data_IF_817356835117
#
_entry.id   IF_817356835117
#
_cell.length_a   1.000
_cell.length_b   1.000
_cell.length_c   1.000
_cell.angle_alpha   90.00
_cell.angle_beta   90.00
_cell.angle_gamma   90.00
#
_symmetry.space_group_name_H-M   'P 1'
#
loop_
_entity.id
_entity.type
_entity.pdbx_description
1 polymer ?
#
# COMPACT_ATOMS: atom_id res chain seq x y z
N UNK A 1 -20.04 -11.68 -10.25
CA UNK A 1 -20.67 -10.71 -10.96
C UNK A 1 -19.94 -9.50 -10.52
N UNK A 2 -19.59 -9.05 -9.66
CA UNK A 2 -19.33 -7.88 -9.20
C UNK A 2 -18.15 -7.59 -9.81
N UNK A 3 -17.06 -8.28 -10.19
CA UNK A 3 -15.82 -7.77 -10.78
C UNK A 3 -16.26 -7.66 -12.13
N UNK A 4 -17.23 -8.11 -13.21
CA UNK A 4 -17.43 -7.73 -14.76
C UNK A 4 -17.89 -6.05 -14.50
N UNK A 5 -18.14 -6.02 -13.42
CA UNK A 5 -18.70 -3.81 -13.15
C UNK A 5 -17.55 -3.51 -12.85
N UNK A 6 -16.24 -4.10 -12.15
CA UNK A 6 -15.44 -3.08 -11.79
C UNK A 6 -14.42 -3.12 -13.09
N UNK A 7 -14.37 -4.13 -13.90
CA UNK A 7 -13.92 -4.19 -15.57
C UNK A 7 -14.31 -3.50 -16.49
N UNK A 8 -15.60 -3.07 -16.23
CA UNK A 8 -16.27 -1.93 -17.15
C UNK A 8 -15.72 -0.87 -16.46
N UNK A 9 -16.30 -0.48 -15.41
CA UNK A 9 -15.50 0.96 -14.97
C UNK A 9 -14.39 1.14 -15.29
N UNK A 10 -13.08 0.13 -15.12
CA UNK A 10 -11.62 0.33 -15.82
C UNK A 10 -11.86 1.01 -16.96
N UNK A 11 -12.71 0.38 -17.54
CA UNK A 11 -12.39 0.64 -19.36
C UNK A 11 -12.68 2.37 -19.45
N UNK A 12 -13.78 2.96 -18.43
CA UNK A 12 -14.07 4.19 -18.66
C UNK A 12 -13.21 5.46 -18.26
N UNK A 13 -12.35 4.65 -17.14
CA UNK A 13 -11.12 5.68 -16.58
C UNK A 13 -9.58 5.98 -17.47
N UNK A 14 -9.99 7.55 -17.42
CA UNK A 14 -8.74 8.04 -18.10
C UNK A 14 -7.73 8.48 -17.40
N UNK A 15 -6.48 8.77 -18.15
CA UNK A 15 -5.33 9.14 -17.45
C UNK A 15 -5.30 10.36 -16.71
N UNK A 16 -6.39 11.05 -16.93
CA UNK A 16 -6.42 12.14 -16.04
C UNK A 16 -7.52 12.30 -15.40
N UNK A 17 -8.18 11.08 -15.08
CA UNK A 17 -9.05 10.59 -13.54
C UNK A 17 -8.09 9.97 -12.68
N UNK A 18 -7.00 9.60 -13.15
CA UNK A 18 -6.33 8.96 -11.95
C UNK A 18 -5.50 10.13 -11.69
N UNK A 19 -5.05 11.27 -12.24
CA UNK A 19 -4.47 12.03 -11.32
C UNK A 19 -5.29 13.39 -10.90
N UNK A 20 -6.48 13.23 -10.75
CA UNK A 20 -7.29 13.94 -9.75
C UNK A 20 -7.67 13.14 -8.16
N UNK A 21 -7.55 11.94 -8.95
CA UNK A 21 -7.33 10.94 -7.80
C UNK A 21 -6.01 10.96 -6.83
N UNK A 22 -4.74 10.83 -7.34
CA UNK A 22 -3.35 11.53 -6.58
C UNK A 22 -3.62 12.50 -5.96
N UNK A 23 -4.12 13.78 -6.80
CA UNK A 23 -4.32 15.17 -6.10
C UNK A 23 -5.12 14.86 -4.77
N UNK A 24 -6.35 14.39 -5.00
CA UNK A 24 -7.64 14.45 -3.98
C UNK A 24 -6.90 13.27 -2.74
N UNK A 25 -6.07 12.33 -2.96
CA UNK A 25 -5.58 11.73 -1.53
C UNK A 25 -4.36 12.78 -0.98
N UNK A 26 -3.78 13.59 -2.06
CA UNK A 26 -2.60 13.91 -1.58
C UNK A 26 -3.61 15.12 -0.50
N UNK A 27 -4.90 16.00 -0.85
CA UNK A 27 -5.67 16.68 -0.23
C UNK A 27 -6.18 15.81 1.10
N UNK A 28 -6.72 14.79 0.97
CA UNK A 28 -6.44 13.88 2.11
C UNK A 28 -5.85 13.56 3.24
N UNK A 29 -4.87 13.51 2.64
CA UNK A 29 -3.34 13.56 3.54
C UNK A 29 -3.11 15.04 4.38
N UNK A 30 -3.61 15.84 3.84
CA UNK A 30 -3.32 17.19 4.80
C UNK A 30 -4.34 17.26 6.28
N UNK A 31 -5.22 16.71 5.99
CA UNK A 31 -6.04 16.05 7.42
C UNK A 31 -5.66 15.07 8.57
N UNK A 32 -4.81 14.20 7.68
CA UNK A 32 -3.88 13.65 9.08
C UNK A 32 -2.95 14.40 9.50
N UNK A 33 -2.53 15.91 8.98
CA UNK A 33 -1.40 16.73 9.98
C UNK A 33 -2.45 17.62 10.56
N UNK A 34 -3.96 17.81 10.30
CA UNK A 34 -4.89 18.68 11.17
C UNK A 34 -5.42 17.62 12.40
N UNK A 35 -5.55 16.32 12.16
CA UNK A 35 -5.62 15.51 13.21
C UNK A 35 -4.46 15.25 14.42
N UNK A 36 -3.69 15.39 14.12
CA UNK A 36 -2.77 15.24 14.99
C UNK A 36 -2.44 16.51 15.45
N UNK A 37 -2.76 18.05 15.02
CA UNK A 37 -2.41 18.96 15.60
C UNK A 37 -3.79 19.17 16.70
N UNK A 38 -4.63 18.86 16.16
CA UNK A 38 -5.86 18.93 17.17
C UNK A 38 -5.89 17.49 18.15
N UNK A 39 -4.90 16.86 17.91
CA UNK A 39 -4.78 15.37 19.45
C UNK A 39 -5.72 14.77 18.84
N UNK A 40 -6.52 14.17 17.82
CA UNK A 40 -7.62 13.13 17.42
C UNK A 40 -6.93 13.00 16.34
N UNK A 41 -7.83 10.97 16.22
CA UNK A 41 -7.90 10.11 15.89
C UNK A 41 -8.11 10.26 14.14
N UNK A 42 -9.96 10.59 14.19
CA UNK A 42 -10.27 11.62 13.39
C UNK A 42 -11.24 12.69 13.35
N UNK A 43 -11.72 13.76 12.30
CA UNK A 43 -12.31 15.18 12.69
C UNK A 43 -13.89 14.20 12.42
N UNK A 44 -14.20 13.06 12.07
CA UNK A 44 -15.84 12.31 11.81
C UNK A 44 -16.86 12.15 13.28
N UNK A 45 -17.02 13.03 13.83
CA UNK A 45 -18.24 12.75 14.82
C UNK A 45 -18.88 11.49 15.14
N UNK A 46 -19.64 10.92 14.12
CA UNK A 46 -20.03 9.97 14.01
C UNK A 46 -18.98 8.70 13.96
N UNK A 47 -17.79 9.03 14.03
CA UNK A 47 -17.08 7.43 13.79
C UNK A 47 -16.48 7.13 15.37
N UNK A 48 -16.86 5.66 15.66
CA UNK A 48 -16.87 5.38 17.33
C UNK A 48 -15.50 5.60 17.65
N UNK A 49 -14.46 5.97 16.75
CA UNK A 49 -13.12 5.82 17.23
C UNK A 49 -12.86 7.51 17.51
N UNK A 50 -14.09 8.57 17.36
CA UNK A 50 -13.97 10.08 17.22
C UNK A 50 -13.87 10.67 18.82
N UNK A 51 -13.06 11.12 19.26
CA UNK A 51 -12.49 11.64 20.46
C UNK A 51 -11.85 10.56 21.15
N UNK A 52 -11.28 9.33 20.53
CA UNK A 52 -10.20 8.24 21.58
C UNK A 52 -8.63 8.85 21.93
N UNK A 53 -8.51 10.08 21.37
CA UNK A 53 -7.52 10.42 21.64
C UNK A 53 -5.75 9.88 20.74
N UNK A 54 -5.31 11.20 21.14
CA UNK A 54 -3.85 10.64 20.32
C UNK A 54 -3.20 10.03 21.67
N UNK A 55 -2.50 9.12 22.03
CA UNK A 55 -1.20 8.59 22.65
C UNK A 55 -0.23 8.98 22.24
N UNK A 56 0.66 9.53 22.24
CA UNK A 56 2.31 9.87 21.56
C UNK A 56 3.71 9.23 22.26
N UNK A 57 3.04 8.08 23.47
CA UNK A 57 3.61 6.89 24.20
C UNK A 57 4.38 6.07 22.68
N UNK A 58 3.72 5.62 21.67
CA UNK A 58 3.90 4.99 20.53
C UNK A 58 3.49 5.70 19.40
N UNK A 59 4.32 5.68 18.11
CA UNK A 59 3.76 6.07 16.62
C UNK A 59 2.84 5.39 16.18
N UNK A 60 2.49 4.18 17.04
CA UNK A 60 1.39 2.97 16.53
C UNK A 60 -0.07 3.89 17.26
N UNK A 61 -0.17 4.33 18.31
CA UNK A 61 -0.85 5.18 19.19
C UNK A 61 -1.33 6.74 18.41
N UNK A 62 -0.81 7.02 17.82
CA UNK A 62 -1.42 8.29 17.07
C UNK A 62 -2.10 7.65 15.99
N UNK A 63 -2.14 7.00 14.40
CA UNK A 63 -2.58 6.22 13.81
C UNK A 63 -4.11 7.44 13.16
N UNK A 64 -3.90 8.31 12.60
CA UNK A 64 -4.54 9.35 11.98
C UNK A 64 -5.35 8.63 11.01
N UNK A 65 -6.52 9.01 10.76
CA UNK A 65 -7.95 8.41 9.71
C UNK A 65 -7.73 9.49 8.57
N UNK A 66 -7.25 10.59 8.64
CA UNK A 66 -7.57 11.77 7.34
C UNK A 66 -8.90 11.84 7.24
N UNK A 67 -9.53 11.54 5.41
CA UNK A 67 -10.77 11.32 5.15
C UNK A 67 -11.01 10.27 5.22
N UNK A 68 -10.70 8.88 5.76
CA UNK A 68 -11.18 7.62 5.48
C UNK A 68 -11.52 7.04 6.43
N UNK A 69 -12.46 6.07 6.66
CA UNK A 69 -13.25 5.12 7.39
C UNK A 69 -11.97 4.30 8.60
N UNK A 70 -11.00 4.35 8.14
CA UNK A 70 -9.85 3.74 9.46
C UNK A 70 -8.38 4.26 9.16
N UNK A 71 -7.32 3.87 9.39
CA UNK A 71 -5.71 3.99 9.22
C UNK A 71 -5.25 3.22 8.16
N UNK A 72 -5.95 1.78 8.15
CA UNK A 72 -5.71 0.91 7.16
C UNK A 72 -6.40 1.56 5.67
N UNK A 73 -7.63 1.76 5.11
CA UNK A 73 -7.82 2.76 4.40
C UNK A 73 -7.04 3.54 3.54
N UNK A 74 -6.52 4.72 4.42
CA UNK A 74 -5.62 5.52 4.37
C UNK A 74 -4.15 5.14 3.83
N UNK A 75 -3.67 3.95 4.82
CA UNK A 75 -2.38 3.85 3.76
C UNK A 75 -2.97 3.19 2.76
N UNK A 76 -3.70 2.16 2.25
CA UNK A 76 -3.97 1.73 0.91
C UNK A 76 -3.96 2.84 -0.20
N UNK A 77 -5.18 3.86 0.23
CA UNK A 77 -4.76 4.84 -0.63
C UNK A 77 -3.36 5.43 -0.65
N UNK A 78 -2.84 5.76 0.39
CA UNK A 78 -1.16 6.76 0.32
C UNK A 78 -0.58 5.50 -1.02
N UNK A 79 -0.20 4.50 -0.81
CA UNK A 79 0.40 3.06 -1.57
C UNK A 79 -0.32 3.56 -2.97
N UNK A 80 -1.26 3.67 -3.03
CA UNK A 80 -2.02 4.01 -4.44
C UNK A 80 -1.40 5.21 -4.98
N UNK A 81 -1.75 6.34 -4.16
CA UNK A 81 -0.81 7.83 -4.71
C UNK A 81 0.31 7.35 -4.99
N UNK A 82 1.32 7.17 -4.27
CA UNK A 82 2.69 7.05 -4.47
C UNK A 82 2.59 6.67 -5.50
N UNK A 83 2.59 5.14 -5.85
CA UNK A 83 2.19 4.52 -7.05
C UNK A 83 2.01 5.09 -8.64
N UNK A 84 1.13 5.89 -8.44
CA UNK A 84 -0.10 6.79 -9.42
C UNK A 84 1.20 7.71 -9.47
N UNK A 85 1.55 8.41 -8.70
CA UNK A 85 2.13 10.05 -8.96
C UNK A 85 3.45 9.41 -9.45
N UNK A 86 4.55 7.84 -9.38
CA UNK A 86 5.47 7.81 -10.40
C UNK A 86 5.27 7.10 -11.54
N UNK A 87 3.90 6.19 -11.46
CA UNK A 87 3.13 6.12 -13.13
C UNK A 87 2.69 7.48 -13.68
N UNK A 88 1.95 8.48 -13.53
CA UNK A 88 1.39 9.35 -14.31
C UNK A 88 2.31 10.74 -15.00
N UNK A 89 3.47 10.94 -13.65
CA UNK A 89 4.05 12.38 -13.69
C UNK A 89 5.57 12.06 -14.22
N UNK A 90 5.46 13.11 -14.87
CA UNK A 90 7.54 13.25 -15.28
C UNK A 90 8.27 14.41 -14.15
N UNK A 91 9.45 13.34 -14.05
CA UNK A 91 10.05 14.40 -13.08
C UNK A 91 10.24 15.52 -13.09
N UNK A 92 9.41 16.23 -11.80
CA UNK A 92 9.54 17.80 -11.54
C UNK A 92 9.80 17.90 -10.26
N UNK A 93 10.16 18.91 -9.67
CA UNK A 93 10.20 19.23 -7.99
C UNK A 93 8.85 19.02 -7.13
N UNK A 94 7.43 19.41 -8.37
CA UNK A 94 6.19 19.00 -7.40
C UNK A 94 6.07 17.61 -7.52
N UNK A 95 6.46 16.93 -8.08
CA UNK A 95 6.54 15.56 -8.02
C UNK A 95 7.56 15.14 -6.96
N UNK A 96 8.72 15.41 -7.14
CA UNK A 96 9.04 14.96 -5.66
C UNK A 96 8.39 15.87 -4.33
N UNK A 97 8.17 16.59 -3.54
CA UNK A 97 7.72 17.42 -3.34
C UNK A 97 5.89 16.74 -2.59
N UNK A 98 5.81 16.36 -3.66
CA UNK A 98 4.13 15.36 -3.27
C UNK A 98 4.58 14.02 -2.68
N UNK A 99 5.64 13.51 -3.66
CA UNK A 99 6.16 12.36 -3.01
C UNK A 99 6.87 12.05 -1.81
N UNK A 100 7.62 13.06 -1.11
CA UNK A 100 8.09 13.22 -0.05
C UNK A 100 6.83 13.80 1.27
N UNK A 101 5.80 14.19 0.99
CA UNK A 101 4.78 14.72 1.31
C UNK A 101 3.87 13.45 1.79
N UNK A 102 3.35 12.72 1.01
CA UNK A 102 2.49 11.28 0.79
C UNK A 102 3.66 10.42 1.56
N UNK A 103 4.77 9.96 1.42
CA UNK A 103 5.40 9.19 2.26
C UNK A 103 5.51 9.78 3.86
N UNK A 104 5.78 11.20 4.25
CA UNK A 104 5.57 11.94 5.42
C UNK A 104 4.01 11.41 6.05
N UNK A 105 2.86 11.40 5.07
CA UNK A 105 1.98 10.87 5.88
C UNK A 105 1.62 9.40 5.97
N UNK A 106 1.98 8.59 5.00
CA UNK A 106 1.90 7.26 5.60
C UNK A 106 2.91 6.81 6.51
N UNK A 107 3.92 7.55 6.67
CA UNK A 107 4.87 7.22 8.23
C UNK A 107 4.35 7.62 9.07
N UNK A 108 3.38 8.53 9.31
CA UNK A 108 2.49 8.93 10.32
C UNK A 108 1.60 8.22 10.62
N UNK A 109 0.94 7.86 9.58
CA UNK A 109 -0.32 6.76 9.69
C UNK A 109 -0.23 5.41 10.48
N UNK A 110 0.84 5.16 10.19
CA UNK A 110 2.14 4.35 10.42
C UNK A 110 1.69 2.48 10.52
N UNK A 111 0.92 2.70 9.20
CA UNK A 111 0.58 1.37 8.52
C UNK A 111 1.58 0.26 8.25
N UNK A 112 1.74 -0.46 8.97
CA UNK A 112 3.07 -1.82 9.02
C UNK A 112 3.33 -2.37 6.93
N UNK A 113 1.71 -2.80 6.92
CA UNK A 113 1.51 -3.15 5.35
C UNK A 113 1.81 -2.27 4.41
N UNK A 114 1.22 -1.20 4.57
CA UNK A 114 1.49 0.10 3.65
C UNK A 114 2.84 0.63 3.88
N UNK A 115 3.28 0.51 4.43
CA UNK A 115 4.75 1.08 4.16
C UNK A 115 5.59 0.11 3.57
N UNK A 116 5.66 -1.09 4.17
CA UNK A 116 6.52 -2.52 3.40
C UNK A 116 5.91 -2.41 1.67
N UNK A 117 4.54 -1.97 1.64
CA UNK A 117 4.19 -2.23 -0.13
C UNK A 117 4.74 -0.84 -0.76
N UNK A 118 4.69 0.40 -0.20
CA UNK A 118 5.45 1.39 -0.57
C UNK A 118 7.33 1.16 -0.49
N UNK A 119 8.24 0.59 0.17
CA UNK A 119 9.33 0.27 0.17
C UNK A 119 9.34 -0.60 -1.14
N UNK A 120 8.46 -1.45 -1.40
CA UNK A 120 8.44 -2.89 -2.23
C UNK A 120 8.85 -1.99 -3.36
N UNK A 121 7.49 -1.08 -3.64
CA UNK A 121 7.61 -0.41 -4.82
C UNK A 121 9.10 0.74 -5.55
N UNK A 122 9.38 1.21 -4.63
CA UNK A 122 10.39 1.79 -4.48
C UNK A 122 11.85 1.15 -4.79
N UNK A 123 11.91 0.28 -4.29
CA UNK A 123 12.82 -1.33 -4.53
C UNK A 123 12.83 -1.28 -5.94
N UNK A 124 11.43 -1.84 -6.38
CA UNK A 124 11.25 -2.48 -7.92
C UNK A 124 11.33 -0.96 -8.91
N UNK A 125 11.14 0.27 -8.56
CA UNK A 125 11.25 1.63 -9.69
C UNK A 125 13.11 1.74 -9.32
N UNK A 126 13.35 1.53 -8.35
CA UNK A 126 14.78 1.77 -8.40
C UNK A 126 15.73 0.56 -8.96
N UNK A 127 15.55 -0.59 -8.78
CA UNK A 127 16.17 -1.46 -9.85
C UNK A 127 16.03 -1.69 -11.30
N UNK A 128 15.44 -1.29 -11.48
CA UNK A 128 14.67 -0.65 -12.79
C UNK A 128 15.36 0.26 -13.23
N UNK A 129 15.46 1.38 -12.57
CA UNK A 129 16.55 2.42 -12.65
C UNK A 129 18.13 2.09 -12.94
N UNK A 130 18.12 1.51 -12.15
CA UNK A 130 19.43 1.09 -11.82
C UNK A 130 20.52 0.77 -12.74
N UNK A 131 19.98 -0.91 -13.70
CA UNK A 131 20.16 -0.99 -14.20
C UNK A 131 21.11 -0.04 -15.47
N UNK A 132 21.63 1.02 -15.12
CA UNK A 132 22.07 1.86 -15.81
C UNK A 132 23.59 2.47 -15.02
N UNK A 133 23.37 2.21 -13.81
CA UNK A 133 25.04 2.13 -12.96
C UNK A 133 25.15 2.17 -11.71
N UNK A 134 25.64 1.07 -11.04
CA UNK A 134 26.18 1.39 -9.36
C UNK A 134 25.59 2.13 -7.86
N UNK A 135 26.40 1.17 -6.99
CA UNK A 135 26.38 1.46 -5.49
C UNK A 135 24.69 1.66 -4.79
N UNK A 136 23.74 2.85 -5.36
CA UNK A 136 22.97 3.55 -4.64
C UNK A 136 21.86 2.18 -4.54
N UNK A 137 21.67 1.14 -5.60
CA UNK A 137 20.84 0.27 -5.39
C UNK A 137 21.24 -1.12 -4.49
N UNK A 138 22.82 -1.54 -4.50
CA UNK A 138 23.16 -2.08 -3.13
C UNK A 138 22.87 -1.26 -1.57
N UNK A 139 22.82 -0.05 -1.61
CA UNK A 139 22.48 1.04 -0.64
C UNK A 139 20.76 1.15 -0.48
N UNK A 140 20.00 0.43 -1.46
CA UNK A 140 18.65 0.28 -1.08
C UNK A 140 18.12 -0.63 -1.21
N UNK A 141 19.05 -2.06 -1.66
CA UNK A 141 18.61 -3.09 -1.38
C UNK A 141 18.84 -3.33 0.09
N UNK A 142 20.27 -2.84 0.15
CA UNK A 142 20.36 -3.27 2.13
C UNK A 142 19.85 -2.29 2.75
N UNK A 143 19.27 -0.93 2.40
CA UNK A 143 18.32 -0.02 3.62
C UNK A 143 16.83 -1.08 3.80
N UNK A 144 16.77 -1.95 2.32
CA UNK A 144 14.99 -2.65 2.52
C UNK A 144 15.18 -4.13 3.47
N UNK A 145 16.88 -4.66 3.03
CA UNK A 145 16.72 -5.86 3.38
C UNK A 145 17.09 -5.80 5.20
N UNK A 146 17.78 -4.62 5.24
CA UNK A 146 18.37 -3.63 6.60
C UNK A 146 17.13 -3.09 7.47
N UNK A 147 16.06 -2.82 6.41
CA UNK A 147 14.75 -2.17 6.97
C UNK A 147 13.94 -3.81 7.37
N UNK A 148 13.80 -4.68 6.68
CA UNK A 148 13.28 -6.33 6.75
C UNK A 148 13.92 -6.64 8.34
N UNK A 149 15.31 -6.65 8.18
CA UNK A 149 16.05 -6.93 9.75
C UNK A 149 16.64 -5.63 10.35
N UNK A 150 16.07 -4.55 10.47
CA UNK A 150 16.05 -3.66 11.72
C UNK A 150 14.74 -3.89 12.39
N UNK A 151 13.74 -3.96 11.24
CA UNK A 151 12.62 -4.81 12.67
C UNK A 151 13.40 -5.56 13.05
N UNK A 152 14.62 -6.90 13.06
CA UNK A 152 15.67 -7.30 14.56
C UNK A 152 16.78 -6.62 15.05
N UNK A 153 17.45 -5.16 14.67
CA UNK A 153 18.78 -5.40 14.98
C UNK A 153 19.14 -3.48 15.38
N UNK A 154 18.57 -3.14 14.78
CA UNK A 154 18.76 -1.11 15.49
C UNK A 154 18.67 -1.47 16.93
N UNK A 155 19.93 -1.00 17.72
CA UNK A 155 19.86 -0.29 18.81
C UNK A 155 18.69 0.79 19.55
N UNK A 156 17.87 0.45 18.98
CA UNK A 156 16.44 1.38 19.57
C UNK A 156 16.68 0.30 21.10
N UNK A 157 16.34 0.74 21.78
CA UNK A 157 15.92 0.25 22.91
C UNK A 157 15.00 -0.64 22.95
N UNK A 158 15.41 -2.17 23.32
CA UNK A 158 14.77 -3.21 22.62
C UNK A 158 13.16 -2.90 23.25
N UNK A 159 13.07 -2.42 24.51
CA UNK A 159 11.51 -2.14 25.28
C UNK A 159 10.53 -1.04 24.46
N UNK A 160 11.72 -0.50 23.90
CA UNK A 160 10.43 0.36 22.49
C UNK A 160 10.60 0.07 21.71
N UNK A 161 11.27 -1.16 20.75
CA UNK A 161 10.71 -1.41 19.53
C UNK A 161 9.63 -2.65 20.30
N UNK A 162 9.22 -3.38 20.98
CA UNK A 162 8.92 -4.88 21.24
C UNK A 162 7.80 -4.05 22.00
N UNK A 163 7.63 -2.44 22.49
CA UNK A 163 6.63 -2.12 22.96
C UNK A 163 5.13 -1.51 21.52
N UNK A 164 6.34 -1.08 21.23
CA UNK A 164 5.92 -0.26 19.15
C UNK A 164 5.41 -1.95 18.59
N UNK A 165 6.23 -3.11 18.17
CA UNK A 165 5.46 -4.51 17.87
C UNK A 165 4.65 -4.89 18.90
N UNK A 166 4.46 -4.86 19.87
CA UNK A 166 3.66 -5.67 20.94
C UNK A 166 2.79 -4.52 21.40
N UNK A 167 2.51 -3.57 20.70
CA UNK A 167 1.21 -2.82 20.65
C UNK A 167 0.90 -2.07 22.45
N UNK A 168 1.99 -2.29 23.11
CA UNK A 168 2.05 -1.99 24.87
C UNK A 168 1.98 -3.16 25.77
N UNK A 169 1.85 -4.38 24.70
CA UNK A 169 1.49 -5.54 25.85
C UNK A 169 2.56 -6.48 25.86
N UNK A 170 2.92 -6.32 27.16
CA UNK A 170 3.76 -6.96 27.76
C UNK A 170 3.91 -8.45 27.05
N UNK A 171 3.10 -9.56 26.95
CA UNK A 171 3.15 -11.13 26.74
C UNK A 171 3.55 -11.03 25.05
N UNK A 172 3.58 -10.98 24.26
CA UNK A 172 3.69 -11.53 22.67
C UNK A 172 3.16 -10.66 21.78
N UNK A 173 3.20 -11.19 20.43
CA UNK A 173 2.86 -10.75 19.16
C UNK A 173 1.43 -10.42 18.96
N UNK A 174 1.02 -9.09 18.69
CA UNK A 174 -0.54 -9.12 19.08
C UNK A 174 -0.34 -8.81 17.31
N UNK A 175 -0.84 -10.23 16.59
CA UNK A 175 -1.20 -10.14 15.57
C UNK A 175 -2.78 -9.75 14.67
N UNK A 176 -3.36 -8.77 15.99
CA UNK A 176 -4.77 -8.54 15.34
C UNK A 176 -5.47 -9.36 15.01
N UNK A 177 -5.62 -10.97 16.13
CA UNK A 177 -6.63 -11.97 16.12
C UNK A 177 -6.46 -12.56 14.66
N UNK A 178 -5.71 -12.44 13.92
CA UNK A 178 -4.97 -12.62 12.56
C UNK A 178 -4.83 -14.32 12.92
N UNK A 179 -3.93 -14.91 13.39
CA UNK A 179 -3.80 -16.59 13.80
C UNK A 179 -5.16 -17.18 13.82
N UNK A 180 -6.13 -16.31 14.39
CA UNK A 180 -7.51 -16.55 14.68
C UNK A 180 -8.03 -16.93 13.26
N UNK A 181 -8.34 -16.02 12.71
CA UNK A 181 -8.87 -15.44 12.03
C UNK A 181 -8.59 -16.29 10.46
N UNK A 182 -7.06 -16.40 10.54
CA UNK A 182 -6.24 -17.28 9.21
C UNK A 182 -6.36 -18.61 9.52
N UNK A 183 -6.18 -19.21 10.54
CA UNK A 183 -7.03 -20.45 11.15
C UNK A 183 -8.10 -20.78 10.69
N UNK A 184 -9.08 -19.92 10.89
CA UNK A 184 -10.70 -19.99 10.47
C UNK A 184 -11.09 -20.68 9.19
N UNK A 185 -10.05 -19.02 8.44
CA UNK A 185 -10.46 -19.02 7.10
C UNK A 185 -9.85 -20.39 6.36
N UNK A 186 -8.55 -20.84 7.30
CA UNK A 186 -8.07 -22.25 6.00
C UNK A 186 -8.73 -23.34 6.70
N UNK A 187 -8.83 -24.08 7.63
CA UNK A 187 -10.30 -24.34 8.05
C UNK A 187 -11.25 -24.80 7.25
N UNK A 188 -12.23 -23.45 6.75
CA UNK A 188 -13.47 -23.79 5.75
C UNK A 188 -12.89 -24.05 4.40
N UNK A 189 -11.54 -23.48 3.80
CA UNK A 189 -10.95 -23.45 2.57
C UNK A 189 -11.19 -24.75 2.53
N UNK A 190 -10.44 -25.54 3.30
CA UNK A 190 -10.02 -26.91 3.56
C UNK A 190 -11.40 -28.12 3.25
N UNK A 191 -12.33 -27.31 4.08
CA UNK A 191 -13.80 -28.06 3.67
C UNK A 191 -14.48 -27.54 2.77
N UNK A 192 -14.38 -26.52 2.10
CA UNK A 192 -14.86 -26.45 1.02
C UNK A 192 -14.33 -25.96 -0.02
N UNK A 193 -13.68 -26.82 -0.91
CA UNK A 193 -11.90 -26.70 -1.56
C UNK A 193 -12.94 -25.94 -2.84
N UNK A 194 -13.53 -26.54 -3.43
CA UNK A 194 -14.26 -26.20 -5.05
C UNK A 194 -15.12 -24.65 -5.14
N UNK A 195 -15.81 -24.53 -4.67
CA UNK A 195 -16.64 -23.30 -4.35
C UNK A 195 -17.04 -22.65 -3.40
N UNK A 196 -15.83 -23.09 -1.92
CA UNK A 196 -16.26 -22.22 -0.87
C UNK A 196 -17.64 -21.18 -0.40
N UNK A 197 -17.52 -20.25 -0.15
CA UNK A 197 -18.78 -20.08 0.44
C UNK A 197 -19.90 -19.31 -0.71
N UNK A 198 -19.94 -20.16 -1.43
CA UNK A 198 -20.81 -19.91 -2.87
C UNK A 198 -20.85 -18.69 -3.70
N UNK A 199 -19.52 -18.28 -3.72
CA UNK A 199 -19.58 -16.44 -3.87
C UNK A 199 -19.91 -15.56 -3.04
N UNK A 200 -20.62 -15.97 -1.91
CA UNK A 200 -21.18 -14.99 -0.96
C UNK A 200 -20.01 -14.81 -0.16
N UNK A 201 -19.66 -13.19 0.26
CA UNK A 201 -18.41 -13.06 0.80
C UNK A 201 -18.36 -13.70 2.12
N UNK A 202 -17.17 -14.63 2.46
CA UNK A 202 -17.26 -14.98 3.83
C UNK A 202 -16.86 -14.27 4.90
N UNK A 203 -17.62 -14.12 5.89
CA UNK A 203 -16.60 -13.70 7.18
C UNK A 203 -16.97 -14.82 8.39
N UNK A 204 -16.17 -14.40 9.35
CA UNK A 204 -16.03 -14.98 10.76
C UNK A 204 -16.54 -14.10 11.73
N UNK A 205 -17.27 -14.89 12.59
CA UNK A 205 -17.56 -14.37 14.07
C UNK A 205 -16.22 -14.84 14.66
N UNK A 206 -15.45 -13.76 15.69
CA UNK A 206 -15.01 -13.44 16.47
C UNK A 206 -15.72 -13.43 17.94
N UNK A 207 -15.90 -14.59 18.90
CA UNK A 207 -16.55 -14.11 19.90
C UNK A 207 -15.74 -13.42 20.91
N UNK A 208 -14.63 -13.35 21.33
CA UNK A 208 -13.02 -12.32 21.52
C UNK A 208 -13.77 -10.94 21.23
N UNK A 209 -14.43 -10.95 19.66
CA UNK A 209 -14.45 -8.69 19.61
C UNK A 209 -15.98 -9.00 19.34
N UNK A 210 -17.03 -9.90 19.25
CA UNK A 210 -18.11 -9.92 19.20
C UNK A 210 -18.31 -9.26 18.14
N UNK A 211 -17.63 -9.72 17.10
CA UNK A 211 -18.07 -9.31 15.85
C UNK A 211 -18.00 -9.94 14.62
N UNK A 212 -18.39 -9.93 13.11
CA UNK A 212 -18.11 -10.60 12.26
C UNK A 212 -16.36 -9.71 11.24
N UNK A 213 -15.88 -10.48 11.67
CA UNK A 213 -14.54 -10.07 10.43
C UNK A 213 -14.46 -10.97 9.60
N UNK A 214 -13.47 -10.14 8.18
CA UNK A 214 -13.57 -11.07 7.00
C UNK A 214 -11.93 -11.55 7.30
N UNK A 215 -11.17 -12.78 6.43
CA UNK A 215 -9.57 -12.59 6.29
C UNK A 215 -8.93 -11.21 6.05
N UNK A 216 -8.25 -10.31 6.57
CA UNK A 216 -7.59 -9.25 5.99
C UNK A 216 -6.26 -9.82 5.67
N UNK A 217 -6.50 -10.61 4.73
CA UNK A 217 -5.30 -10.99 3.52
C UNK A 217 -6.55 -11.56 2.13
N UNK A 218 -6.58 -10.84 0.93
CA UNK A 218 -7.17 -10.52 0.06
C UNK A 218 -7.57 -11.79 -0.64
N UNK A 219 -6.17 -12.70 -0.82
CA UNK A 219 -6.20 -14.35 -1.40
C UNK A 219 -6.73 -15.39 -0.54
N UNK A 220 -6.60 -15.25 0.85
CA UNK A 220 -7.40 -15.82 1.90
C UNK A 220 -8.88 -15.92 1.51
N UNK A 221 -9.06 -13.96 1.62
CA UNK A 221 -10.50 -14.15 1.35
C UNK A 221 -11.53 -14.42 0.17
N UNK A 222 -10.58 -14.43 -1.29
CA UNK A 222 -10.66 -15.00 -2.30
C UNK A 222 -11.19 -16.15 -2.05
N UNK A 223 -10.46 -17.16 -1.45
CA UNK A 223 -10.37 -18.58 -1.87
C UNK A 223 -11.57 -19.08 -0.80
N UNK A 224 -11.48 -18.39 0.49
CA UNK A 224 -12.87 -18.73 0.91
C UNK A 224 -14.27 -18.28 0.54
N UNK A 225 -14.17 -17.38 -0.35
CA UNK A 225 -15.34 -16.58 -1.15
C UNK A 225 -15.87 -17.75 -1.82
N UNK A 226 -14.92 -17.72 -2.70
CA UNK A 226 -15.45 -18.40 -4.08
C UNK A 226 -14.42 -19.72 -3.89
N UNK A 227 -13.61 -20.53 -3.62
CA UNK A 227 -13.03 -21.88 -3.54
C UNK A 227 -12.27 -21.68 -4.75
N UNK A 228 -11.16 -22.97 -4.74
CA UNK A 228 -9.62 -22.78 -6.01
C UNK A 228 -10.96 -22.84 -7.01
N UNK A 229 -11.24 -23.17 -7.46
CA UNK A 229 -12.49 -23.40 -8.79
C UNK A 229 -12.21 -21.92 -9.61
N UNK A 230 -12.94 -21.00 -8.43
CA UNK A 230 -13.71 -19.97 -9.11
C UNK A 230 -12.74 -18.71 -9.37
N UNK A 231 -11.82 -19.17 -7.74
CA UNK A 231 -10.81 -18.16 -7.57
C UNK A 231 -9.37 -18.22 -9.05
N UNK A 232 -9.11 -19.49 -8.56
CA UNK A 232 -8.27 -20.01 -9.61
C UNK A 232 -8.47 -19.28 -11.67
N UNK A 233 -9.38 -19.57 -11.87
CA UNK A 233 -10.49 -19.01 -13.05
C UNK A 233 -9.77 -17.55 -12.89
N UNK A 234 -10.10 -16.84 -11.61
CA UNK A 234 -10.04 -15.73 -11.88
C UNK A 234 -9.06 -14.90 -11.92
N UNK A 235 -7.82 -15.59 -11.10
CA UNK A 235 -6.54 -14.97 -10.87
C UNK A 235 -5.51 -15.58 -12.73
N UNK A 236 -6.51 -16.64 -13.11
CA UNK A 236 -5.92 -16.95 -14.80
C UNK A 236 -6.11 -15.93 -15.33
N UNK A 237 -7.14 -15.73 -15.47
CA UNK A 237 -7.50 -14.27 -16.44
C UNK A 237 -6.93 -12.99 -16.06
N UNK A 238 -6.91 -12.54 -14.86
CA UNK A 238 -5.93 -11.45 -14.29
C UNK A 238 -4.82 -11.35 -14.43
N UNK A 239 -4.13 -12.30 -14.45
CA UNK A 239 -2.64 -12.40 -14.40
C UNK A 239 -1.97 -13.47 -16.04
N UNK A 240 -2.83 -14.07 -16.89
CA UNK A 240 -2.00 -15.30 -17.70
C UNK A 240 -1.88 -13.87 -18.91
N UNK A 241 -2.01 -12.85 -19.24
CA UNK A 241 -1.58 -12.12 -20.70
C UNK A 241 -0.79 -10.56 -20.14
N UNK A 242 -0.72 -10.26 -18.89
CA UNK A 242 -0.28 -9.29 -18.41
C UNK A 242 1.54 -9.11 -19.11
N UNK A 243 1.72 -8.13 -19.27
CA UNK A 243 3.21 -7.32 -19.73
C UNK A 243 3.90 -7.60 -17.78
N UNK A 244 4.88 -8.20 -18.31
CA UNK A 244 6.04 -8.43 -16.82
C UNK A 244 5.60 -7.26 -16.39
N UNK A 245 5.92 -5.89 -17.49
CA UNK A 245 6.01 -4.54 -16.22
C UNK A 245 5.07 -4.07 -15.65
N UNK A 246 3.76 -4.34 -16.34
CA UNK A 246 2.56 -3.87 -15.00
C UNK A 246 2.86 -4.72 -13.85
N UNK A 247 2.78 -5.77 -13.87
CA UNK A 247 3.08 -7.11 -12.93
C UNK A 247 3.75 -6.46 -12.21
N UNK A 248 5.14 -5.81 -12.57
CA UNK A 248 5.67 -5.38 -11.32
C UNK A 248 5.30 -4.27 -10.86
N UNK A 249 4.43 -2.84 -11.17
CA UNK A 249 4.04 -1.90 -10.86
C UNK A 249 3.11 -2.45 -9.56
N UNK A 250 2.22 -3.29 -10.47
CA UNK A 250 1.16 -3.52 -9.10
C UNK A 250 1.37 -4.78 -8.08
N UNK A 251 2.82 -5.46 -8.15
CA UNK A 251 3.62 -6.01 -7.11
C UNK A 251 3.18 -5.37 -5.53
N UNK A 252 3.88 -4.63 -5.42
CA UNK A 252 3.32 -3.28 -4.06
C UNK A 252 1.88 -3.30 -3.54
N UNK A 253 1.10 -3.58 -4.74
CA UNK A 253 -0.58 -3.72 -4.33
C UNK A 253 -1.28 -4.99 -3.58
N UNK A 254 -0.64 -5.98 -4.80
CA UNK A 254 -0.20 -7.76 -4.22
C UNK A 254 0.25 -7.83 -2.46
N UNK A 255 1.56 -7.07 -2.44
CA UNK A 255 2.01 -7.07 -1.03
C UNK A 255 1.50 -6.83 -0.16
N UNK A 256 0.53 -5.25 0.00
CA UNK A 256 -0.40 -4.62 0.46
C UNK A 256 -1.58 -5.67 0.86
N UNK A 257 -1.98 -6.26 -0.21
CA UNK A 257 -3.33 -6.88 -0.54
C UNK A 257 -2.96 -8.06 0.39
N UNK A 258 -1.82 -8.68 0.87
CA UNK A 258 -1.62 -10.17 1.62
C UNK A 258 -1.84 -9.76 3.35
N UNK A 259 -1.37 -8.77 3.57
CA UNK A 259 -1.44 -8.44 4.88
C UNK A 259 -2.38 -7.51 5.29
N UNK A 260 -3.50 -6.84 4.34
CA UNK A 260 -4.31 -6.27 4.63
C UNK A 260 -5.96 -6.63 3.26
N UNK A 261 -7.26 -6.38 3.38
CA UNK A 261 -7.72 -6.72 2.70
C UNK A 261 -7.95 -5.94 1.30
N UNK A 262 -6.79 -5.40 0.64
CA UNK A 262 -7.16 -4.46 -0.51
C UNK A 262 -7.43 -4.72 -1.57
N UNK A 263 -7.55 -5.74 -2.39
CA UNK A 263 -7.72 -6.10 -3.82
C UNK A 263 -8.78 -7.22 -3.51
N UNK A 264 -9.57 -7.85 -4.78
CA UNK A 264 -10.53 -8.71 -4.97
C UNK A 264 -11.57 -8.44 -3.70
N UNK A 265 -12.01 -7.55 -3.29
CA UNK A 265 -13.50 -6.96 -2.73
C UNK A 265 -14.84 -6.85 -3.84
N UNK A 266 -14.20 -6.78 -4.99
CA UNK A 266 -15.36 -6.93 -5.97
C UNK A 266 -15.45 -5.88 -6.62
N UNK A 267 -16.14 -4.90 -5.87
CA UNK A 267 -16.34 -2.89 -6.32
C UNK A 267 -15.59 -2.26 -5.37
N UNK A 268 -14.27 -2.18 -5.97
CA UNK A 268 -13.64 -1.32 -4.72
C UNK A 268 -12.56 -0.27 -5.62
N UNK A 269 -12.39 0.91 -4.69
CA UNK A 269 -11.48 1.72 -4.95
C UNK A 269 -9.71 0.98 -5.52
N UNK A 270 -9.78 0.12 -4.18
CA UNK A 270 -8.37 -0.46 -4.75
C UNK A 270 -8.36 -1.87 -6.00
N UNK A 271 -9.23 -2.58 -6.03
CA UNK A 271 -9.90 -3.21 -7.01
C UNK A 271 -9.90 -2.16 -8.96
N UNK A 272 -10.30 -1.40 -8.63
CA UNK A 272 -10.66 -0.64 -10.03
C UNK A 272 -8.88 -0.15 -10.26
N UNK A 273 -8.13 0.92 -9.78
CA UNK A 273 -7.18 0.77 -10.05
C UNK A 273 -5.85 -0.07 -10.26
N UNK A 274 -6.02 -1.17 -9.31
CA UNK A 274 -5.25 -2.73 -9.93
C UNK A 274 -5.11 -3.02 -10.97
N UNK A 275 -6.67 -3.25 -11.31
CA UNK A 275 -7.16 -3.75 -12.45
C UNK A 275 -6.71 -2.49 -13.67
N UNK A 276 -6.64 -1.50 -13.38
CA UNK A 276 -6.48 -0.42 -14.10
C UNK A 276 -4.79 -0.58 -14.52
N UNK A 277 -3.89 -0.82 -13.44
CA UNK A 277 -2.46 -0.65 -13.69
C UNK A 277 -2.22 -1.86 -14.71
N UNK A 278 -2.68 -2.91 -14.02
CA UNK A 278 -3.17 -4.71 -14.91
C UNK A 278 -3.33 -4.79 -16.36
N UNK A 279 -4.17 -3.52 -16.83
CA UNK A 279 -4.49 -3.34 -18.07
C UNK A 279 -4.14 -2.72 -19.29
N UNK A 280 -3.80 -0.90 -18.87
CA UNK A 280 -3.08 -0.09 -19.28
C UNK A 280 -1.59 -0.69 -19.84
N UNK A 281 -1.46 0.25 -21.30
CA UNK A 281 -0.26 0.11 -21.65
C UNK A 281 0.98 0.45 -20.81
N UNK A 282 2.25 -0.72 -20.44
CA UNK A 282 2.97 0.30 -19.84
C UNK A 282 3.84 2.07 -19.96
N UNK A 283 3.71 2.46 -19.17
CA UNK A 283 4.00 3.83 -19.05
C UNK A 283 5.29 4.65 -19.63
N UNK A 284 4.93 5.50 -20.75
CA UNK A 284 6.42 5.66 -21.74
C UNK A 284 7.30 6.09 -20.44
N UNK A 285 6.85 6.69 -19.60
CA UNK A 285 7.68 6.86 -18.07
C UNK A 285 8.64 6.26 -17.47
N UNK A 286 8.60 5.03 -17.89
CA UNK A 286 8.79 3.69 -16.58
C UNK A 286 10.17 3.25 -16.71
N UNK A 287 10.68 4.38 -17.03
CA UNK A 287 12.27 4.06 -17.20
C UNK A 287 13.24 5.08 -17.81
N UNK A 288 13.39 5.50 -19.25
CA UNK A 288 13.85 6.14 -20.10
C UNK A 288 13.83 7.80 -20.11
N UNK A 289 12.72 8.18 -19.67
CA UNK A 289 12.13 9.57 -19.03
C UNK A 289 12.96 10.08 -18.17
N UNK A 290 13.15 9.71 -16.74
CA UNK A 290 14.14 9.28 -15.73
C UNK A 290 15.08 9.13 -16.12
N UNK A 291 15.86 8.35 -17.08
CA UNK A 291 17.43 8.65 -17.40
C UNK A 291 17.70 9.80 -18.30
N UNK A 292 16.75 9.80 -19.15
CA UNK A 292 17.12 11.90 -19.50
C UNK A 292 16.72 12.84 -18.71
N UNK A 293 15.83 12.98 -17.83
CA UNK A 293 16.14 14.08 -16.52
C UNK A 293 17.61 13.83 -15.54
N UNK A 294 17.32 12.77 -15.67
CA UNK A 294 19.11 12.79 -14.60
C UNK A 294 20.14 13.25 -15.37
N UNK A 295 20.36 12.60 -16.98
CA UNK A 295 21.33 12.92 -17.43
C UNK A 295 21.43 14.62 -17.66
N UNK A 296 20.42 15.34 -17.84
CA UNK A 296 19.85 16.91 -17.79
C UNK A 296 20.20 17.44 -16.89
N UNK A 297 19.82 16.52 -15.37
CA UNK A 297 20.15 17.42 -14.35
C UNK A 297 21.72 17.36 -13.88
N UNK A 298 22.15 16.65 -14.00
CA UNK A 298 23.64 15.99 -14.12
C UNK A 298 24.57 16.76 -14.83
N UNK A 299 24.01 17.47 -16.03
CA UNK A 299 24.50 17.95 -16.95
C UNK A 299 24.81 19.44 -16.92
N UNK A 300 23.80 19.86 -16.12
CA UNK A 300 23.23 21.28 -15.95
C UNK A 300 23.88 21.35 -14.45
N UNK A 301 24.09 20.57 -13.66
CA UNK A 301 25.17 20.84 -12.16
C UNK A 301 26.10 21.27 -12.55
N UNK A 302 26.84 20.28 -13.37
CA UNK A 302 28.08 20.15 -14.25
C UNK A 302 28.59 21.41 -14.73
N UNK A 303 27.85 22.23 -15.80
CA UNK A 303 28.16 23.21 -16.10
C UNK A 303 27.87 24.75 -15.15
N UNK A 304 26.95 24.69 -14.72
CA UNK A 304 27.20 25.48 -13.32
C UNK A 304 28.09 25.57 -12.45
N UNK A 305 28.88 24.32 -12.17
CA UNK A 305 30.09 24.69 -11.63
C UNK A 305 31.20 24.79 -12.24
N UNK A 306 31.31 25.02 -13.81
CA UNK A 306 32.54 25.07 -14.23
C UNK A 306 32.21 26.71 -14.50
N UNK A 307 31.06 27.44 -14.39
CA UNK A 307 31.09 29.10 -14.64
C UNK A 307 31.34 29.43 -13.01
N UNK A 308 31.40 28.90 -12.04
CA UNK A 308 31.66 29.58 -10.99
C UNK A 308 33.00 28.90 -11.06
N UNK A 309 34.04 28.93 -11.41
CA UNK A 309 35.79 28.84 -11.68
C UNK A 309 36.40 30.14 -12.74
N UNK A 310 35.42 30.97 -13.16
CA UNK A 310 36.03 31.91 -13.83
C UNK A 310 35.85 33.26 -13.30
#
# INVERSE_FOLDING_TARGET
MAYIFTYLLVTQIKRNDLKIIVILITLESVFIFIEIFLGETTIFTSNPDYRSGLSFDALYLIRPFGLSDGTNSMGGKLVIAIILLDYLWEPSRLKQFNKYFLFLALIIVFSRTAIYASLLHYLIYYIKVAKVRHKLLKIFAFLAIVGLANFTIIDIPWELITEQLNRGKEDGIDLSYRDVIWSDCWRFITSHPLLGNGSSRYYIWLSTAQMYEHAHNSFLNLLATNGFLISGVYLLWIFSRQPLDNIKITLPIIVFSIGQFGVFWGISFMDIIFLYLMLEKPSKYSSASIIRYIKAFVINAKSRRQDNYV
#
